data_IF_010390140691
#
_entry.id   IF_010390140691
#
_cell.length_a   1.000
_cell.length_b   1.000
_cell.length_c   1.000
_cell.angle_alpha   90.00
_cell.angle_beta   90.00
_cell.angle_gamma   90.00
#
_symmetry.space_group_name_H-M   'P 1'
#
loop_
_entity.id
_entity.type
_entity.pdbx_description
1 polymer ?
#
# COMPACT_ATOMS: atom_id res chain seq x y z
N UNK A 1 7.34 19.63 15.53
CA UNK A 1 6.09 19.65 16.09
C UNK A 1 5.35 19.15 15.44
N UNK A 2 4.16 19.92 14.21
CA UNK A 2 3.72 19.40 13.05
C UNK A 2 3.80 18.19 12.26
N UNK A 3 4.88 17.30 11.87
CA UNK A 3 5.04 16.40 11.76
C UNK A 3 5.05 15.20 12.58
N UNK A 4 4.94 14.95 14.05
CA UNK A 4 4.40 14.54 15.06
C UNK A 4 3.42 14.06 15.11
N UNK A 5 2.42 15.54 14.77
CA UNK A 5 1.06 15.02 15.18
C UNK A 5 0.47 14.41 13.81
N UNK A 6 1.01 14.63 13.02
CA UNK A 6 0.31 14.28 11.34
C UNK A 6 0.66 12.78 11.88
N UNK A 7 1.60 12.06 12.10
CA UNK A 7 2.15 10.75 12.36
C UNK A 7 1.50 10.03 13.27
N UNK A 8 0.78 10.38 14.42
CA UNK A 8 0.28 10.08 15.74
C UNK A 8 -1.19 9.99 15.04
N UNK A 9 -1.71 10.75 14.52
CA UNK A 9 -2.99 10.92 14.01
C UNK A 9 -3.42 9.51 12.91
N UNK A 10 -2.03 9.47 11.38
CA UNK A 10 -2.39 8.50 11.06
C UNK A 10 -2.37 7.57 11.64
N UNK A 11 -0.93 7.00 12.63
CA UNK A 11 -1.66 5.61 13.48
C UNK A 11 -2.53 5.30 14.29
N UNK A 12 -2.45 6.35 14.81
CA UNK A 12 -4.56 6.29 15.42
C UNK A 12 -5.71 5.76 14.34
N UNK A 13 -5.78 6.04 13.30
CA UNK A 13 -6.76 6.19 12.43
C UNK A 13 -6.67 4.51 11.80
N UNK A 14 -4.70 4.38 11.18
CA UNK A 14 -4.86 2.84 10.92
C UNK A 14 -5.06 1.43 12.05
N UNK A 15 -4.59 1.89 13.01
CA UNK A 15 -5.00 1.16 14.12
C UNK A 15 -6.52 1.22 14.35
N UNK A 16 -7.27 2.01 14.68
CA UNK A 16 -8.91 2.03 14.42
C UNK A 16 -9.42 1.23 13.68
N UNK A 17 -8.82 1.48 12.03
CA UNK A 17 -9.78 0.46 11.02
C UNK A 17 -9.42 -1.05 11.10
N UNK A 18 -7.95 -1.59 11.55
CA UNK A 18 -7.71 -2.84 11.87
C UNK A 18 -8.37 -3.10 12.60
N UNK A 19 -8.50 -2.47 14.01
CA UNK A 19 -9.36 -3.49 15.03
C UNK A 19 -10.46 -3.25 14.49
N UNK A 20 -11.67 -2.63 13.78
CA UNK A 20 -12.74 -2.69 13.20
C UNK A 20 -12.95 -4.10 12.69
N UNK A 21 -11.84 -4.07 11.04
CA UNK A 21 -11.48 -5.28 10.72
C UNK A 21 -11.53 -6.31 11.41
N UNK A 22 -10.24 -6.45 12.27
CA UNK A 22 -10.22 -8.05 13.18
C UNK A 22 -11.31 -8.34 14.00
N UNK A 23 -12.47 -7.79 14.51
CA UNK A 23 -13.82 -7.39 14.84
C UNK A 23 -14.94 -8.23 13.86
N UNK A 24 -14.93 -7.48 12.41
CA UNK A 24 -15.90 -8.23 11.69
C UNK A 24 -15.42 -9.40 11.04
N UNK A 25 -14.35 -9.66 11.21
CA UNK A 25 -13.73 -11.12 10.49
C UNK A 25 -14.35 -11.62 11.98
N UNK A 26 -13.44 -11.35 12.88
CA UNK A 26 -14.08 -12.71 13.70
C UNK A 26 -15.51 -13.21 14.18
N UNK A 27 -16.53 -11.92 14.23
CA UNK A 27 -18.17 -12.29 14.26
C UNK A 27 -18.65 -12.81 13.18
N UNK A 28 -17.88 -12.77 11.66
CA UNK A 28 -18.40 -13.49 11.02
C UNK A 28 -17.29 -15.21 10.70
N UNK A 29 -16.44 -15.47 11.35
CA UNK A 29 -16.40 -16.72 11.92
C UNK A 29 -16.71 -17.52 12.74
N UNK A 30 -17.53 -16.36 13.65
CA UNK A 30 -18.46 -16.96 15.10
C UNK A 30 -19.69 -17.48 14.33
N UNK A 31 -20.12 -16.53 13.52
CA UNK A 31 -21.41 -17.27 13.00
C UNK A 31 -21.06 -18.43 12.51
N UNK A 32 -20.08 -18.89 11.64
CA UNK A 32 -19.92 -19.94 11.38
C UNK A 32 -19.36 -20.80 11.97
N UNK A 33 -19.23 -20.97 12.98
CA UNK A 33 -18.29 -22.10 13.83
C UNK A 33 -18.77 -23.12 14.06
N UNK A 34 -20.47 -23.72 13.67
CA UNK A 34 -20.68 -25.06 13.45
C UNK A 34 -20.11 -25.64 12.60
N UNK A 35 -19.31 -24.97 11.30
CA UNK A 35 -18.68 -25.42 10.50
C UNK A 35 -17.50 -24.98 10.51
N UNK A 36 -17.09 -24.33 11.45
CA UNK A 36 -15.16 -24.71 11.41
C UNK A 36 -15.01 -25.20 12.53
N UNK A 37 -15.95 -25.62 13.73
CA UNK A 37 -15.05 -26.16 15.05
C UNK A 37 -14.46 -27.71 15.05
N UNK A 38 -14.76 -28.02 13.70
CA UNK A 38 -14.46 -29.49 13.23
C UNK A 38 -12.94 -29.80 13.34
N UNK A 39 -12.13 -28.70 12.42
CA UNK A 39 -10.86 -27.97 11.90
C UNK A 39 -9.79 -28.01 13.22
N UNK A 40 -8.98 -28.74 13.03
CA UNK A 40 -7.48 -28.89 14.35
C UNK A 40 -7.39 -27.46 14.81
N UNK A 41 -7.65 -27.27 16.25
CA UNK A 41 -6.94 -25.18 16.17
C UNK A 41 -8.09 -24.16 15.45
N UNK A 42 -8.78 -24.94 15.35
CA UNK A 42 -9.78 -23.75 14.67
C UNK A 42 -9.93 -22.27 15.09
N UNK A 43 -10.02 -22.06 16.55
CA UNK A 43 -9.64 -21.11 17.13
C UNK A 43 -8.88 -20.20 17.23
N UNK A 44 -7.83 -21.02 17.49
CA UNK A 44 -6.25 -20.35 16.98
C UNK A 44 -5.93 -19.97 15.01
N UNK A 45 -6.07 -20.72 14.71
CA UNK A 45 -6.12 -20.21 13.17
C UNK A 45 -7.13 -18.65 12.94
N UNK A 46 -8.30 -19.14 13.45
CA UNK A 46 -8.70 -17.25 13.30
C UNK A 46 -8.54 -16.44 14.15
N UNK A 47 -7.85 -16.44 15.03
CA UNK A 47 -7.37 -14.96 15.75
C UNK A 47 -5.97 -14.82 14.94
N UNK A 48 -4.84 -15.92 14.61
CA UNK A 48 -3.75 -15.87 13.98
C UNK A 48 -3.44 -15.75 12.55
N UNK A 49 -4.75 -16.26 11.68
CA UNK A 49 -4.50 -15.63 10.69
C UNK A 49 -5.27 -14.50 10.17
N UNK A 50 -6.36 -13.88 11.37
CA UNK A 50 -7.18 -12.51 11.09
C UNK A 50 -5.75 -11.59 11.69
N UNK A 51 -5.41 -11.74 12.62
CA UNK A 51 -3.61 -10.99 12.62
C UNK A 51 -3.17 -10.86 12.28
N UNK A 52 -2.99 -11.73 11.46
CA UNK A 52 -1.89 -12.17 10.04
C UNK A 52 -2.01 -11.47 8.88
N UNK A 53 -3.84 -11.22 8.72
CA UNK A 53 -3.93 -10.75 7.64
C UNK A 53 -4.34 -9.07 7.60
N UNK A 54 -4.27 -8.90 9.05
CA UNK A 54 -4.70 -7.40 8.88
C UNK A 54 -3.56 -6.77 9.38
N UNK A 55 -2.46 -7.51 9.91
CA UNK A 55 -1.18 -6.50 9.19
C UNK A 55 -0.99 -6.19 7.77
N UNK A 56 -0.34 -7.53 7.12
CA UNK A 56 -0.52 -7.44 5.56
C UNK A 56 -1.12 -6.21 4.67
N UNK A 57 -2.41 -6.07 5.15
CA UNK A 57 -3.40 -5.38 4.94
C UNK A 57 -2.99 -3.60 5.51
N UNK A 58 -1.93 -4.04 6.75
CA UNK A 58 -2.00 -2.37 7.32
C UNK A 58 -0.53 -1.77 6.43
N UNK A 59 0.49 -2.73 6.04
CA UNK A 59 1.86 -2.73 6.11
C UNK A 59 1.22 -2.49 4.20
N UNK A 60 0.84 -3.26 3.63
CA UNK A 60 0.19 -3.28 1.86
C UNK A 60 -0.32 -1.48 1.96
N UNK A 61 -1.38 -1.09 2.86
CA UNK A 61 -2.00 0.17 2.88
C UNK A 61 -1.60 1.62 3.25
N UNK A 62 -0.65 1.10 4.12
CA UNK A 62 0.01 2.38 4.50
C UNK A 62 1.88 2.71 3.28
N UNK A 63 1.96 1.68 2.65
CA UNK A 63 2.91 1.65 1.56
C UNK A 63 2.53 2.47 0.37
N UNK A 64 1.26 2.11 0.11
CA UNK A 64 0.16 2.10 -1.04
C UNK A 64 0.33 4.02 -0.86
N UNK A 65 -0.15 4.47 0.55
CA UNK A 65 -0.63 5.77 0.91
C UNK A 65 0.94 6.64 0.69
N UNK A 66 2.18 5.99 1.15
CA UNK A 66 3.04 6.85 1.23
C UNK A 66 3.89 6.62 -0.07
N UNK A 67 3.53 6.18 -1.06
CA UNK A 67 4.09 5.76 -2.75
C UNK A 67 3.06 7.48 -3.05
N UNK A 68 1.74 7.42 -2.81
CA UNK A 68 1.12 8.14 -3.43
C UNK A 68 1.53 9.86 -2.70
N UNK A 69 1.83 10.40 -1.20
CA UNK A 69 2.32 10.88 -0.95
C UNK A 69 3.79 11.26 -1.82
N UNK A 70 4.44 10.34 -2.00
CA UNK A 70 5.28 10.72 -2.36
C UNK A 70 5.44 11.41 -4.05
N UNK A 71 4.80 10.84 -4.99
CA UNK A 71 3.89 11.18 -6.35
C UNK A 71 3.84 12.63 -5.95
N UNK A 72 2.71 13.09 -5.18
CA UNK A 72 2.68 14.02 -4.97
C UNK A 72 3.44 15.34 -4.39
N UNK A 73 4.70 14.51 -3.52
CA UNK A 73 5.88 15.31 -3.66
C UNK A 73 6.39 15.97 -4.62
N UNK A 74 7.01 14.91 -5.46
CA UNK A 74 7.83 14.98 -6.24
C UNK A 74 7.44 16.02 -7.63
N UNK A 75 5.93 15.28 -8.05
CA UNK A 75 5.18 15.90 -8.68
C UNK A 75 5.63 17.78 -9.21
N UNK A 76 5.34 18.64 -8.59
CA UNK A 76 5.98 20.31 -8.55
C UNK A 76 7.47 20.26 -9.14
N UNK A 77 8.17 19.13 -8.46
CA UNK A 77 9.42 19.24 -8.71
C UNK A 77 10.11 18.72 -10.04
N UNK A 78 9.25 17.54 -10.78
CA UNK A 78 9.15 17.35 -11.79
C UNK A 78 9.06 18.47 -12.48
N UNK A 79 8.10 19.10 -12.49
CA UNK A 79 7.11 20.28 -13.22
C UNK A 79 8.32 21.58 -13.16
N UNK A 80 9.16 21.57 -12.51
CA UNK A 80 9.92 22.57 -12.43
C UNK A 80 11.12 22.15 -13.45
N UNK A 81 11.39 21.12 -13.21
CA UNK A 81 12.86 20.50 -13.70
C UNK A 81 12.46 20.41 -15.49
N UNK A 82 10.71 19.65 -15.50
CA UNK A 82 10.67 19.88 -17.29
C UNK A 82 11.19 21.40 -18.27
N UNK A 83 10.92 22.02 -17.89
CA UNK A 83 11.33 23.22 -18.25
C UNK A 83 12.47 23.44 -18.91
N UNK A 84 13.44 23.29 -18.71
CA UNK A 84 14.82 22.86 -18.65
C UNK A 84 15.05 21.48 -19.66
N UNK A 85 14.49 20.34 -19.52
CA UNK A 85 14.16 19.38 -20.51
C UNK A 85 13.14 18.84 -21.37
N UNK A 86 13.53 19.62 -22.02
CA UNK A 86 12.52 19.20 -23.29
C UNK A 86 12.29 18.14 -24.36
N UNK A 87 13.72 17.68 -24.17
CA UNK A 87 13.76 15.82 -24.98
C UNK A 87 14.16 14.97 -23.88
N UNK A 88 13.85 13.98 -24.43
CA UNK A 88 14.26 12.19 -23.44
C UNK A 88 15.75 12.14 -24.50
N UNK A 89 17.33 11.50 -24.09
CA UNK A 89 17.70 11.19 -25.01
C UNK A 89 17.89 9.93 -25.51
N UNK A 90 16.65 9.22 -25.07
CA UNK A 90 16.29 7.88 -26.22
C UNK A 90 14.84 7.81 -26.68
N UNK A 91 14.03 9.09 -26.50
CA UNK A 91 12.68 8.59 -27.10
C UNK A 91 12.09 10.61 -27.65
N UNK A 92 13.11 11.39 -27.88
CA UNK A 92 12.80 12.74 -28.21
C UNK A 92 12.00 13.35 -27.52
N UNK A 93 11.68 14.53 -28.22
CA UNK A 93 10.45 15.34 -27.56
C UNK A 93 9.35 15.12 -27.39
N UNK A 94 9.06 14.19 -26.48
CA UNK A 94 7.41 14.29 -25.93
C UNK A 94 7.04 14.98 -24.61
N UNK A 95 5.55 15.66 -24.79
CA UNK A 95 4.93 16.54 -23.57
C UNK A 95 5.36 15.37 -22.54
N UNK A 96 5.78 16.03 -21.11
CA UNK A 96 5.69 16.18 -19.90
C UNK A 96 7.23 14.38 -19.93
N UNK A 97 7.93 14.84 -20.31
CA UNK A 97 8.70 13.54 -20.02
C UNK A 97 9.68 12.96 -19.24
N UNK A 98 9.16 13.75 -18.06
CA UNK A 98 9.87 13.47 -16.27
C UNK A 98 8.51 12.88 -16.00
N UNK A 99 7.71 12.95 -16.05
CA UNK A 99 6.01 12.36 -15.72
C UNK A 99 5.92 11.11 -16.42
N UNK A 100 6.38 10.66 -17.92
CA UNK A 100 6.29 9.28 -18.33
C UNK A 100 7.43 8.50 -17.88
N UNK A 101 8.53 9.39 -17.92
CA UNK A 101 10.01 8.74 -17.09
C UNK A 101 9.53 7.99 -15.22
N UNK A 102 8.67 8.83 -14.97
CA UNK A 102 7.70 8.49 -13.36
C UNK A 102 7.05 7.49 -13.43
N UNK A 103 6.31 7.63 -14.22
CA UNK A 103 5.74 6.49 -14.50
C UNK A 103 5.92 5.17 -14.86
N UNK A 104 6.52 5.26 -16.19
CA UNK A 104 7.38 3.93 -16.51
C UNK A 104 8.45 3.21 -15.60
N UNK A 105 9.07 4.28 -14.34
CA UNK A 105 9.69 3.50 -13.88
C UNK A 105 8.64 3.15 -12.47
N UNK A 106 7.60 3.45 -12.18
CA UNK A 106 6.47 2.79 -11.28
C UNK A 106 5.75 1.55 -11.60
N UNK A 107 5.66 1.61 -13.38
CA UNK A 107 5.04 0.05 -14.25
C UNK A 107 6.49 -1.12 -14.12
N UNK A 108 7.47 -0.35 -14.06
CA UNK A 108 8.59 -1.50 -13.75
C UNK A 108 9.21 -1.95 -12.72
N UNK A 109 8.95 -0.74 -11.73
CA UNK A 109 8.78 -1.61 -10.37
C UNK A 109 8.08 -2.48 -9.54
N UNK A 110 6.66 -2.39 -10.08
CA UNK A 110 5.31 -3.06 -10.21
C UNK A 110 5.67 -4.22 -10.78
N UNK A 111 6.02 -4.57 -12.31
CA UNK A 111 6.00 -5.77 -13.02
C UNK A 111 7.36 -6.41 -12.34
N UNK A 112 8.55 -5.72 -11.77
CA UNK A 112 9.59 -6.65 -11.17
C UNK A 112 9.11 -7.10 -10.05
N UNK A 113 8.50 -6.67 -9.30
CA UNK A 113 7.98 -7.76 -7.70
C UNK A 113 7.11 -8.66 -8.29
N UNK A 114 6.12 -8.59 -9.30
CA UNK A 114 5.25 -9.08 -9.90
C UNK A 114 6.01 -10.48 -10.20
N UNK A 115 6.98 -10.26 -11.09
CA UNK A 115 8.07 -11.64 -11.61
C UNK A 115 8.63 -12.39 -10.31
N UNK A 116 8.91 -11.50 -9.43
CA UNK A 116 10.05 -11.72 -8.35
C UNK A 116 9.22 -12.76 -7.60
N UNK A 117 7.93 -12.63 -7.32
CA UNK A 117 6.77 -13.00 -6.63
C UNK A 117 6.48 -14.21 -7.61
N UNK A 118 6.84 -14.72 -8.81
CA UNK A 118 6.38 -15.69 -9.55
C UNK A 118 7.31 -17.26 -8.96
N UNK A 119 6.94 -17.53 -8.27
CA UNK A 119 7.82 -18.78 -8.03
C UNK A 119 6.89 -20.34 -8.73
#
# INVERSE_FOLDING_TARGET
>A
LVGMNVQVVNAFIVSHWIFRWRTAMNDYFMANWGRLRHIEGASQRIQEDTMRFSQIMEDLGSTFVQSIMTLIAFLPVLIQLQAHITELPIVGAVPQPLVIAALGWCLFGTISVMVAGLK
#
